data_IF_836793643301
#
_entry.id   IF_836793643301
#
_cell.length_a   1.000
_cell.length_b   1.000
_cell.length_c   1.000
_cell.angle_alpha   90.00
_cell.angle_beta   90.00
_cell.angle_gamma   90.00
#
_symmetry.space_group_name_H-M   'P 1'
#
loop_
_entity.id
_entity.type
_entity.pdbx_description
1 polymer ?
#
# COMPACT_ATOMS: atom_id res chain seq x y z
N UNK A 1 52.10 30.86 6.24
CA UNK A 1 51.54 29.92 5.87
C UNK A 1 51.11 28.67 6.89
N UNK A 2 49.57 28.73 7.20
CA UNK A 2 49.70 28.30 8.52
C UNK A 2 48.61 26.88 8.40
N UNK A 3 49.56 26.18 9.15
CA UNK A 3 48.66 24.52 8.75
C UNK A 3 47.83 24.36 10.12
N UNK A 4 46.66 24.10 10.15
CA UNK A 4 45.10 23.87 10.49
C UNK A 4 45.04 22.42 10.35
N UNK A 5 45.30 21.76 11.83
CA UNK A 5 45.21 20.59 12.20
C UNK A 5 43.69 19.66 11.73
N UNK A 6 43.63 18.42 11.11
CA UNK A 6 42.26 17.55 11.32
C UNK A 6 42.30 17.02 12.30
N UNK A 7 40.84 17.64 13.31
CA UNK A 7 40.38 17.15 14.13
C UNK A 7 39.12 15.58 13.73
N UNK A 8 39.97 14.80 14.37
CA UNK A 8 39.43 13.31 14.18
C UNK A 8 37.88 13.39 15.09
N UNK A 9 36.63 12.99 14.84
CA UNK A 9 35.62 12.86 15.92
C UNK A 9 35.84 12.31 16.92
N UNK A 10 35.72 12.96 18.11
CA UNK A 10 35.31 11.58 19.69
C UNK A 10 34.40 10.60 19.74
N UNK A 11 34.82 9.78 19.80
CA UNK A 11 34.63 8.09 20.42
C UNK A 11 33.33 8.69 21.47
N UNK A 12 32.08 8.20 20.97
CA UNK A 12 31.08 7.85 22.39
C UNK A 12 31.89 7.15 23.62
N UNK A 13 31.04 7.62 24.47
CA UNK A 13 31.48 7.84 26.20
C UNK A 13 30.32 6.50 26.60
N UNK A 14 30.40 5.16 25.23
CA UNK A 14 29.58 4.06 25.84
C UNK A 14 31.14 2.84 26.25
N UNK A 15 30.62 2.28 27.52
CA UNK A 15 31.54 1.54 27.62
C UNK A 15 30.75 0.28 27.97
N UNK A 16 30.88 -0.55 27.30
CA UNK A 16 30.30 -1.97 26.88
C UNK A 16 30.62 -2.48 28.33
N UNK A 17 29.58 -2.65 29.22
CA UNK A 17 29.84 -3.81 30.43
C UNK A 17 28.69 -4.67 29.78
N UNK A 18 29.08 -6.21 29.65
CA UNK A 18 29.08 -7.56 30.02
C UNK A 18 29.20 -8.55 28.94
N UNK A 19 30.00 -9.38 29.15
CA UNK A 19 30.37 -10.49 28.15
C UNK A 19 29.31 -11.53 28.08
N UNK A 20 28.68 -11.24 27.31
CA UNK A 20 27.42 -12.02 27.34
C UNK A 20 28.02 -13.54 26.70
N UNK A 21 28.36 -14.47 26.95
CA UNK A 21 29.11 -15.66 26.15
C UNK A 21 27.71 -16.15 25.88
N UNK A 22 27.32 -16.60 24.65
CA UNK A 22 26.30 -17.09 23.76
C UNK A 22 26.50 -18.37 24.24
N UNK A 23 26.12 -19.29 24.36
CA UNK A 23 25.98 -20.40 24.03
C UNK A 23 25.33 -21.74 23.20
N UNK A 24 26.15 -22.21 22.35
CA UNK A 24 25.37 -22.78 21.85
C UNK A 24 24.25 -24.33 21.89
N UNK A 25 23.01 -23.44 21.36
CA UNK A 25 22.30 -24.40 21.40
C UNK A 25 22.54 -25.54 20.93
N UNK A 26 22.45 -27.01 21.24
CA UNK A 26 22.84 -27.99 20.93
C UNK A 26 20.98 -28.57 20.86
N UNK A 27 21.02 -28.86 19.43
CA UNK A 27 19.69 -29.57 19.34
C UNK A 27 20.07 -30.65 19.45
N UNK A 28 19.29 -31.88 20.19
CA UNK A 28 19.07 -33.02 21.06
C UNK A 28 18.45 -33.29 20.22
N UNK A 29 17.73 -33.98 19.24
CA UNK A 29 16.59 -34.75 18.88
C UNK A 29 16.89 -36.07 19.43
N UNK A 30 16.18 -35.69 20.65
CA UNK A 30 15.66 -37.03 21.50
C UNK A 30 14.10 -37.25 21.92
N UNK A 31 13.29 -37.88 21.21
CA UNK A 31 11.66 -37.92 21.63
C UNK A 31 11.61 -38.39 23.17
N UNK A 32 11.05 -37.81 23.71
CA UNK A 32 10.20 -37.53 25.61
C UNK A 32 8.89 -38.05 25.08
N UNK A 33 8.16 -39.05 24.96
CA UNK A 33 7.21 -39.65 25.25
C UNK A 33 6.54 -39.20 26.79
N UNK A 34 5.58 -38.25 26.90
CA UNK A 34 4.42 -38.20 28.33
C UNK A 34 3.55 -38.94 28.05
N UNK A 35 3.65 -39.70 29.48
CA UNK A 35 2.76 -40.58 29.73
C UNK A 35 1.27 -39.87 30.03
N UNK A 36 0.34 -40.58 29.84
CA UNK A 36 -1.28 -40.13 29.96
C UNK A 36 -1.87 -40.36 31.06
N UNK A 37 -2.16 -39.87 32.27
CA UNK A 37 -3.12 -40.34 33.63
C UNK A 37 -4.46 -40.99 32.74
N UNK A 38 -4.70 -42.09 32.67
CA UNK A 38 -6.02 -42.43 32.59
C UNK A 38 -6.87 -42.09 34.13
N UNK A 39 -8.52 -41.77 33.85
CA UNK A 39 -9.50 -41.42 34.26
C UNK A 39 -10.58 -42.01 33.55
N UNK A 40 -11.34 -43.33 33.75
CA UNK A 40 -12.24 -43.51 33.61
C UNK A 40 -13.91 -42.95 33.89
N UNK A 41 -14.81 -42.91 32.72
CA UNK A 41 -16.33 -42.87 32.97
C UNK A 41 -16.46 -43.38 31.63
N UNK A 42 -17.78 -44.01 31.83
CA UNK A 42 -18.90 -44.64 30.78
C UNK A 42 -19.83 -43.90 30.46
N UNK A 43 -20.24 -44.14 28.80
CA UNK A 43 -21.74 -44.00 28.70
C UNK A 43 -21.24 -43.48 27.36
N UNK A 44 -21.80 -44.12 25.76
CA UNK A 44 -21.70 -43.70 24.86
C UNK A 44 -22.79 -42.89 24.25
N UNK A 45 -22.11 -41.68 23.15
CA UNK A 45 -22.18 -40.97 22.15
C UNK A 45 -21.23 -41.04 21.48
N UNK A 46 -21.81 -41.66 20.00
CA UNK A 46 -21.08 -41.31 18.67
C UNK A 46 -20.06 -40.06 18.33
N UNK A 47 -18.88 -40.48 18.78
CA UNK A 47 -17.71 -39.33 18.65
C UNK A 47 -17.85 -39.11 17.08
N UNK A 48 -18.32 -38.27 16.23
CA UNK A 48 -17.95 -37.67 14.70
C UNK A 48 -17.10 -37.33 15.48
N UNK A 49 -15.97 -37.42 14.17
CA UNK A 49 -14.57 -36.55 13.90
C UNK A 49 -14.75 -35.44 13.95
N UNK A 50 -14.32 -34.11 14.54
CA UNK A 50 -14.03 -33.12 14.09
C UNK A 50 -14.02 -32.43 13.27
N UNK A 51 -14.54 -32.10 12.27
CA UNK A 51 -14.52 -31.70 11.12
C UNK A 51 -12.87 -30.95 10.83
N UNK A 52 -12.34 -30.46 11.88
CA UNK A 52 -10.66 -29.71 11.71
C UNK A 52 -9.64 -30.27 12.03
N UNK A 53 -9.74 -32.16 12.19
CA UNK A 53 -8.27 -32.48 12.70
C UNK A 53 -7.83 -32.76 11.76
N UNK A 54 -7.71 -32.72 10.76
CA UNK A 54 -6.80 -32.53 9.96
C UNK A 54 -5.72 -31.47 9.16
N UNK A 55 -6.30 -30.28 9.36
CA UNK A 55 -5.74 -28.96 9.21
C UNK A 55 -4.46 -28.87 9.26
N UNK A 56 -3.50 -29.27 8.99
CA UNK A 56 -1.65 -28.68 9.43
C UNK A 56 -1.59 -26.92 9.76
N UNK A 57 -1.97 -26.88 11.13
CA UNK A 57 -1.58 -25.46 11.27
C UNK A 57 -0.21 -25.00 11.10
N UNK A 58 0.11 -24.63 9.91
CA UNK A 58 1.78 -24.35 9.68
C UNK A 58 0.83 -23.27 8.50
N UNK A 59 -0.24 -22.53 9.12
CA UNK A 59 -0.29 -21.30 7.56
C UNK A 59 1.36 -20.39 7.87
N UNK A 60 1.97 -20.91 6.43
CA UNK A 60 3.24 -20.33 6.55
C UNK A 60 3.60 -18.87 6.27
N UNK A 61 4.01 -17.64 6.71
CA UNK A 61 3.54 -16.20 6.80
C UNK A 61 4.58 -15.85 5.72
N UNK A 62 3.92 -16.43 4.82
CA UNK A 62 4.03 -15.76 3.53
C UNK A 62 2.43 -14.96 3.14
N UNK A 63 3.13 -13.56 3.55
CA UNK A 63 2.13 -12.74 2.94
C UNK A 63 2.14 -12.38 1.87
N UNK A 64 1.59 -13.24 0.91
CA UNK A 64 1.32 -13.27 -1.07
C UNK A 64 0.23 -11.94 -0.56
N UNK A 65 0.41 -10.83 -0.48
CA UNK A 65 -0.24 -9.68 -1.06
C UNK A 65 -0.88 -10.16 -2.38
N UNK A 66 -1.78 -10.51 -2.31
CA UNK A 66 -3.13 -10.71 -3.34
C UNK A 66 -2.41 -9.63 -4.85
N UNK A 67 -2.36 -10.56 -5.78
CA UNK A 67 -2.08 -9.69 -6.77
C UNK A 67 -3.20 -8.66 -7.47
N UNK A 68 -4.27 -9.19 -6.78
CA UNK A 68 -5.60 -8.69 -7.07
C UNK A 68 -5.87 -7.67 -5.81
N UNK A 69 -6.62 -7.16 -6.20
CA UNK A 69 -7.53 -6.07 -5.59
C UNK A 69 -8.72 -6.64 -4.35
N UNK A 70 -8.69 -6.76 -3.16
CA UNK A 70 -9.98 -7.56 -3.03
C UNK A 70 -10.92 -6.35 -3.47
N UNK A 71 -12.16 -6.65 -2.90
CA UNK A 71 -13.70 -5.82 -3.21
C UNK A 71 -13.76 -4.65 -2.52
N UNK A 72 -12.54 -4.60 -1.38
CA UNK A 72 -13.31 -3.42 -0.70
C UNK A 72 -11.88 -2.31 -1.50
N UNK A 73 -10.85 -2.78 -1.46
CA UNK A 73 -9.59 -2.01 -1.60
C UNK A 73 -9.98 -1.28 -3.04
N UNK A 74 -10.89 -1.65 -4.43
CA UNK A 74 -11.58 -1.68 -5.57
C UNK A 74 -12.11 -0.81 -5.11
N UNK A 75 -12.97 -1.02 -4.40
CA UNK A 75 -13.99 0.20 -4.27
C UNK A 75 -13.28 1.63 -3.56
N UNK A 76 -12.19 1.64 -2.66
CA UNK A 76 -11.78 2.69 -2.16
C UNK A 76 -10.91 3.28 -3.01
N UNK A 77 -10.38 2.96 -4.29
CA UNK A 77 -9.58 2.89 -5.18
C UNK A 77 -10.62 3.88 -6.32
N UNK A 78 -11.74 3.17 -6.46
CA UNK A 78 -12.42 3.69 -7.17
C UNK A 78 -13.28 5.26 -6.68
N UNK A 79 -13.65 5.64 -5.47
CA UNK A 79 -13.67 6.32 -4.80
C UNK A 79 -12.83 7.45 -4.78
N UNK A 80 -11.21 6.78 -4.35
CA UNK A 80 -10.12 7.83 -4.77
C UNK A 80 -9.79 8.43 -6.26
N UNK A 81 -10.38 7.54 -7.01
CA UNK A 81 -10.31 8.01 -8.46
C UNK A 81 -11.11 9.24 -8.65
N UNK A 82 -12.46 9.07 -7.96
CA UNK A 82 -12.86 10.50 -8.48
C UNK A 82 -12.59 12.16 -7.60
N UNK A 83 -12.22 11.63 -6.63
CA UNK A 83 -11.23 12.54 -6.23
C UNK A 83 -9.97 13.13 -6.95
N UNK A 84 -9.42 12.13 -7.40
CA UNK A 84 -8.19 12.50 -8.64
C UNK A 84 -8.56 13.22 -9.64
N UNK A 85 -9.95 12.88 -10.08
CA UNK A 85 -10.65 13.78 -11.74
C UNK A 85 -11.20 14.56 -11.05
N UNK A 86 -11.51 15.51 -9.89
CA UNK A 86 -11.93 16.21 -9.67
C UNK A 86 -10.49 16.97 -9.44
N UNK A 87 -9.12 17.02 -9.07
CA UNK A 87 -8.34 18.04 -8.84
C UNK A 87 -7.58 17.66 -10.46
N UNK A 88 -7.67 16.87 -11.38
CA UNK A 88 -7.41 16.78 -12.67
C UNK A 88 -8.55 17.63 -13.53
N UNK A 89 -9.68 17.76 -13.65
CA UNK A 89 -10.46 18.72 -13.77
C UNK A 89 -9.91 20.23 -13.80
N UNK A 90 -9.58 20.54 -12.60
CA UNK A 90 -8.97 22.11 -12.20
C UNK A 90 -7.94 22.52 -13.10
N UNK A 91 -6.96 21.52 -13.91
CA UNK A 91 -5.58 21.78 -14.45
C UNK A 91 -5.93 21.31 -15.64
N UNK A 92 -7.05 20.60 -16.35
CA UNK A 92 -7.18 20.50 -18.17
C UNK A 92 -7.90 21.55 -18.13
N UNK A 93 -7.41 21.98 -19.55
CA UNK A 93 -8.32 23.22 -20.12
C UNK A 93 -9.19 22.49 -21.61
N UNK A 94 -8.45 21.32 -21.96
CA UNK A 94 -9.44 20.58 -23.12
C UNK A 94 -10.22 20.10 -22.92
N UNK A 95 -11.87 20.17 -23.99
CA UNK A 95 -13.12 19.54 -22.93
C UNK A 95 -12.98 18.16 -23.40
N UNK A 96 -12.93 17.99 -24.33
CA UNK A 96 -12.81 16.43 -24.54
C UNK A 96 -11.89 15.29 -23.40
N UNK A 97 -11.10 16.04 -23.26
CA UNK A 97 -10.02 15.53 -22.10
C UNK A 97 -10.80 15.43 -20.73
N UNK A 98 -11.63 16.22 -20.92
CA UNK A 98 -12.01 16.94 -18.85
C UNK A 98 -13.58 15.11 -18.76
N UNK A 99 -14.14 15.41 -20.34
CA UNK A 99 -14.93 14.59 -20.62
C UNK A 99 -14.68 12.94 -20.80
N UNK A 100 -13.43 12.67 -21.44
CA UNK A 100 -12.95 11.36 -20.94
C UNK A 100 -13.18 10.77 -19.96
N UNK A 101 -12.78 11.49 -18.82
CA UNK A 101 -12.39 11.01 -17.54
C UNK A 101 -13.40 10.83 -16.06
N UNK A 102 -14.55 11.29 -16.96
CA UNK A 102 -16.07 11.07 -15.89
C UNK A 102 -17.06 10.53 -16.56
N UNK A 103 -17.64 9.54 -15.84
CA UNK A 103 -18.84 8.96 -16.59
C UNK A 103 -20.18 8.89 -15.72
N UNK A 104 -21.05 8.70 -16.37
CA UNK A 104 -22.98 9.33 -15.98
C UNK A 104 -22.78 7.47 -15.07
N UNK A 105 -23.53 8.16 -13.52
CA UNK A 105 -24.24 7.62 -12.81
C UNK A 105 -24.69 5.96 -13.33
N UNK A 106 -25.29 6.25 -13.98
CA UNK A 106 -26.13 4.95 -14.62
C UNK A 106 -25.22 3.58 -14.93
N UNK A 107 -24.29 4.23 -15.60
CA UNK A 107 -23.04 3.24 -15.87
C UNK A 107 -22.45 2.35 -15.00
N UNK A 108 -21.98 3.22 -14.09
CA UNK A 108 -21.00 3.15 -12.31
C UNK A 108 -21.84 1.81 -12.01
N UNK A 109 -23.30 2.32 -11.62
CA UNK A 109 -24.06 0.74 -11.13
C UNK A 109 -24.04 -0.63 -10.99
N UNK A 110 -23.29 -0.50 -12.63
CA UNK A 110 -23.51 -2.15 -12.83
C UNK A 110 -22.07 -2.93 -12.59
N UNK A 111 -21.43 -1.99 -12.24
CA UNK A 111 -19.83 -2.51 -11.65
C UNK A 111 -19.84 -2.34 -9.55
N UNK A 112 -19.87 -3.66 -9.32
CA UNK A 112 -19.48 -4.01 -7.86
C UNK A 112 -18.38 -2.93 -7.14
N UNK A 113 -17.30 -2.43 -8.23
CA UNK A 113 -16.59 -1.91 -7.49
C UNK A 113 -16.70 -0.20 -7.28
N UNK A 114 -17.91 0.06 -7.74
CA UNK A 114 -18.18 1.86 -7.51
C UNK A 114 -19.41 1.44 -6.38
N UNK A 115 -19.76 0.63 -5.68
CA UNK A 115 -21.04 0.59 -4.82
C UNK A 115 -20.42 1.19 -3.32
N UNK A 116 -18.91 1.73 -3.04
CA UNK A 116 -18.76 2.90 -1.68
C UNK A 116 -18.80 3.86 -2.42
N UNK A 117 -18.44 4.21 -3.37
CA UNK A 117 -18.74 5.67 -3.98
C UNK A 117 -20.19 6.13 -4.63
N UNK A 118 -21.49 4.98 -4.78
CA UNK A 118 -22.64 5.27 -4.66
C UNK A 118 -23.12 5.37 -3.17
N UNK A 119 -23.00 4.89 -2.30
CA UNK A 119 -23.05 4.74 -1.42
C UNK A 119 -22.95 6.13 -0.49
N UNK A 120 -22.01 6.76 -0.67
CA UNK A 120 -20.94 7.86 -0.28
C UNK A 120 -21.49 9.21 -1.24
N UNK A 121 -22.04 9.03 -2.22
CA UNK A 121 -22.54 10.00 -3.30
C UNK A 121 -23.67 10.83 -2.91
N UNK A 122 -23.94 11.77 -2.18
CA UNK A 122 -24.87 12.48 -1.70
C UNK A 122 -25.03 13.76 -3.12
N UNK A 123 -25.07 13.59 -4.55
CA UNK A 123 -24.89 14.49 -5.65
C UNK A 123 -23.61 15.17 -5.65
N UNK A 124 -22.86 15.24 -4.59
CA UNK A 124 -22.12 16.58 -5.08
C UNK A 124 -20.35 15.20 -5.61
N UNK A 125 -20.54 14.33 -5.90
CA UNK A 125 -19.38 13.25 -5.82
C UNK A 125 -19.01 12.94 -7.30
N UNK A 126 -17.74 12.99 -7.78
CA UNK A 126 -17.13 13.12 -9.12
C UNK A 126 -17.48 11.29 -9.39
N UNK A 127 -18.12 11.00 -10.36
CA UNK A 127 -17.62 9.33 -11.13
C UNK A 127 -16.90 9.73 -12.22
N UNK A 128 -15.53 8.68 -11.42
CA UNK A 128 -14.70 8.64 -12.38
C UNK A 128 -15.13 7.74 -13.59
N UNK A 129 -14.28 7.63 -15.03
CA UNK A 129 -14.16 6.86 -16.18
C UNK A 129 -13.70 5.33 -15.69
N UNK A 130 -14.26 4.51 -16.31
CA UNK A 130 -13.35 3.07 -16.10
C UNK A 130 -11.90 3.18 -16.71
N UNK A 131 -11.67 3.82 -17.26
CA UNK A 131 -10.69 4.04 -18.04
C UNK A 131 -9.48 4.60 -16.62
N UNK A 132 -10.13 6.06 -16.10
CA UNK A 132 -8.91 6.32 -15.04
C UNK A 132 -8.69 5.70 -13.93
N UNK A 133 -9.93 4.87 -13.57
CA UNK A 133 -10.05 3.47 -12.63
C UNK A 133 -9.08 2.86 -12.78
N UNK A 134 -9.18 2.26 -14.05
CA UNK A 134 -7.62 1.52 -14.99
C UNK A 134 -6.48 1.82 -14.42
N UNK A 135 -6.56 3.18 -14.79
CA UNK A 135 -5.04 4.08 -14.42
C UNK A 135 -4.18 3.65 -12.91
N UNK A 136 -5.64 4.00 -12.27
CA UNK A 136 -5.18 4.35 -11.03
C UNK A 136 -4.92 3.08 -10.50
N UNK A 137 -5.69 1.71 -10.59
CA UNK A 137 -5.59 0.66 -10.34
C UNK A 137 -3.99 -0.12 -10.71
N UNK A 138 -3.75 0.44 -11.95
CA UNK A 138 -2.37 0.14 -12.33
C UNK A 138 -1.01 0.54 -11.66
N UNK A 139 -1.22 1.75 -11.56
CA UNK A 139 -0.40 3.43 -10.62
C UNK A 139 -0.37 2.24 -9.24
N UNK A 140 -1.50 1.69 -8.44
CA UNK A 140 -1.81 1.59 -7.26
C UNK A 140 -0.56 0.10 -7.20
N UNK A 141 -0.68 -0.78 -8.06
CA UNK A 141 -0.05 -1.85 -8.03
C UNK A 141 1.56 -1.97 -7.87
N UNK A 142 1.85 -0.86 -9.09
CA UNK A 142 2.95 -0.40 -8.79
C UNK A 142 3.72 0.43 -7.40
N UNK A 143 2.70 1.09 -6.94
CA UNK A 143 3.43 1.88 -5.47
C UNK A 143 3.00 0.77 -4.51
N UNK A 144 2.21 -0.41 -4.96
CA UNK A 144 2.27 -1.56 -3.77
C UNK A 144 3.75 -2.43 -3.98
N UNK A 145 3.77 -2.84 -5.17
CA UNK A 145 5.48 -3.60 -5.31
C UNK A 145 6.44 -3.02 -4.58
N UNK A 146 6.50 -1.32 -4.98
CA UNK A 146 7.76 -0.18 -4.80
C UNK A 146 7.61 -0.34 -3.26
N UNK A 147 6.35 -0.49 -2.27
CA UNK A 147 6.45 -0.54 -0.85
C UNK A 147 6.57 -1.35 -0.07
N UNK A 148 6.34 -2.55 -0.61
CA UNK A 148 6.31 -4.16 -0.23
C UNK A 148 8.49 -4.68 0.30
N UNK A 149 8.86 -3.91 -1.01
CA UNK A 149 10.47 -3.89 -0.88
C UNK A 149 11.17 -3.71 0.68
N UNK A 150 11.08 -4.08 1.44
CA UNK A 150 12.19 -3.83 2.47
C UNK A 150 13.22 -3.52 2.14
N UNK A 151 13.80 -3.12 1.47
CA UNK A 151 15.37 -2.82 1.14
C UNK A 151 15.34 -1.77 -0.11
N UNK A 152 13.98 -0.99 -0.45
CA UNK A 152 14.26 0.11 -0.89
C UNK A 152 14.77 1.26 -0.73
N UNK A 153 15.70 2.27 -0.44
CA UNK A 153 16.97 3.04 -0.15
C UNK A 153 16.42 4.30 -1.15
N UNK A 154 15.21 4.07 -1.95
CA UNK A 154 15.38 4.92 -3.49
C UNK A 154 13.66 5.60 -3.00
N UNK A 155 13.36 6.68 -3.30
CA UNK A 155 12.19 7.21 -3.49
C UNK A 155 11.50 6.87 -5.03
N UNK A 156 10.59 6.33 -4.68
CA UNK A 156 9.55 6.38 -6.16
C UNK A 156 9.05 7.27 -6.79
N UNK A 157 9.99 7.33 -8.06
CA UNK A 157 9.85 8.29 -8.94
C UNK A 157 8.54 8.68 -9.78
N UNK A 158 7.99 9.43 -10.11
CA UNK A 158 6.96 9.98 -11.28
C UNK A 158 7.39 8.81 -12.73
N UNK A 159 8.59 9.29 -13.41
CA UNK A 159 8.13 8.47 -14.49
C UNK A 159 8.37 7.18 -14.76
N UNK A 160 8.86 6.42 -13.75
CA UNK A 160 9.03 4.98 -13.74
C UNK A 160 7.53 4.29 -13.48
N UNK A 161 6.68 5.14 -12.61
CA UNK A 161 5.19 4.63 -12.49
C UNK A 161 4.67 4.65 -13.80
N UNK A 162 4.99 6.40 -14.47
CA UNK A 162 4.63 6.50 -15.78
C UNK A 162 4.41 5.56 -16.50
N UNK A 163 6.02 4.96 -16.85
CA UNK A 163 6.49 3.85 -17.59
C UNK A 163 5.94 2.39 -17.65
N UNK A 164 5.72 2.21 -16.34
CA UNK A 164 5.41 0.94 -15.84
C UNK A 164 3.58 1.12 -16.09
N UNK A 165 3.03 1.81 -15.62
CA UNK A 165 1.40 2.02 -16.03
C UNK A 165 1.20 1.86 -17.38
N UNK A 166 1.82 2.43 -18.56
CA UNK A 166 1.84 2.59 -19.96
C UNK A 166 1.95 1.48 -20.14
N UNK A 167 3.41 0.88 -20.02
CA UNK A 167 3.77 -0.79 -20.14
C UNK A 167 2.55 -1.75 -20.28
N UNK A 168 1.71 -1.40 -19.08
CA UNK A 168 0.61 -2.21 -18.60
C UNK A 168 -0.55 -2.24 -18.96
N UNK A 169 -0.84 -0.56 -19.90
CA UNK A 169 -2.21 -0.46 -20.19
C UNK A 169 -1.43 -0.55 -21.96
N UNK A 170 -0.64 -0.78 -22.55
CA UNK A 170 -0.33 -1.04 -23.77
C UNK A 170 -0.90 0.00 -24.47
N UNK A 171 -1.33 -0.45 -25.81
CA UNK A 171 -1.91 0.39 -27.11
C UNK A 171 -3.04 0.70 -27.03
N UNK A 172 -4.19 0.31 -25.76
CA UNK A 172 -5.57 0.37 -25.63
C UNK A 172 -5.70 1.87 -25.40
N UNK A 173 -6.80 2.50 -25.63
CA UNK A 173 -7.34 3.74 -25.53
C UNK A 173 -8.03 3.71 -24.31
N UNK A 174 -7.89 4.07 -23.45
CA UNK A 174 -8.26 3.82 -22.28
C UNK A 174 -9.08 5.28 -21.90
N UNK A 175 -9.00 5.50 -22.45
CA UNK A 175 -10.08 7.35 -22.12
C UNK A 175 -10.74 7.58 -23.41
N UNK A 176 -10.97 6.18 -24.32
CA UNK A 176 -11.52 6.31 -25.37
C UNK A 176 -11.73 7.88 -26.07
N UNK A 177 -10.42 8.17 -26.81
CA UNK A 177 -10.12 9.32 -27.05
C UNK A 177 -10.09 9.58 -28.39
N UNK A 178 -10.05 8.21 -29.14
CA UNK A 178 -10.12 8.05 -30.67
C UNK A 178 -9.27 8.51 -31.52
N UNK A 179 -9.42 9.73 -32.38
CA UNK A 179 -8.96 10.62 -33.16
C UNK A 179 -8.20 11.60 -32.87
N UNK A 180 -8.73 12.03 -31.49
CA UNK A 180 -8.09 13.11 -30.23
C UNK A 180 -7.47 12.80 -29.59
N UNK A 181 -6.69 11.14 -30.13
CA UNK A 181 -5.15 11.38 -28.95
C UNK A 181 -3.95 11.66 -30.43
N UNK A 182 -4.08 11.98 -31.70
CA UNK A 182 -3.54 12.65 -32.62
C UNK A 182 -3.76 14.24 -32.65
N UNK A 183 -4.70 15.23 -32.05
CA UNK A 183 -4.76 16.25 -31.89
C UNK A 183 -3.79 17.14 -30.72
N UNK A 184 -2.81 17.30 -31.08
CA UNK A 184 -1.60 18.06 -30.70
C UNK A 184 -1.57 19.43 -31.41
N UNK A 185 -1.26 20.14 -29.91
CA UNK A 185 -1.09 21.58 -30.38
C UNK A 185 0.39 22.35 -31.19
N UNK A 186 1.39 20.71 -31.15
CA UNK A 186 2.50 21.19 -31.46
C UNK A 186 3.17 19.75 -31.91
N UNK A 187 2.54 18.89 -32.47
CA UNK A 187 2.70 17.50 -32.83
C UNK A 187 3.74 16.51 -31.91
N UNK A 188 3.99 17.02 -30.63
CA UNK A 188 5.35 16.65 -29.43
C UNK A 188 4.38 15.97 -28.67
N UNK A 189 3.46 15.92 -27.76
CA UNK A 189 2.75 15.76 -26.94
C UNK A 189 0.85 15.30 -27.24
N UNK A 190 1.04 13.71 -27.45
CA UNK A 190 -0.28 13.03 -27.07
C UNK A 190 -1.34 13.13 -26.43
N UNK A 191 -2.89 14.14 -26.28
CA UNK A 191 -3.44 14.34 -25.42
C UNK A 191 -3.00 12.98 -24.22
N UNK A 192 -3.35 11.27 -24.85
CA UNK A 192 -3.25 10.07 -24.01
C UNK A 192 -2.43 10.50 -22.93
N UNK A 193 -0.96 10.58 -23.70
CA UNK A 193 0.14 10.74 -22.45
C UNK A 193 0.02 11.63 -21.35
N UNK A 194 -0.80 12.93 -21.90
CA UNK A 194 -0.82 13.95 -20.96
C UNK A 194 -1.73 13.39 -19.45
N UNK A 195 -2.89 12.95 -20.21
CA UNK A 195 -3.70 12.67 -19.39
C UNK A 195 -3.34 11.40 -18.59
N UNK A 196 -2.70 10.20 -18.93
CA UNK A 196 -2.34 9.37 -18.22
C UNK A 196 -1.11 10.02 -17.24
N UNK A 197 -0.24 11.15 -17.93
CA UNK A 197 0.90 11.25 -16.76
C UNK A 197 0.01 12.26 -15.30
N UNK A 198 -0.85 12.79 -15.77
CA UNK A 198 -1.36 13.53 -15.21
C UNK A 198 -2.31 12.95 -13.79
N UNK A 199 -2.84 12.14 -14.54
CA UNK A 199 -3.47 11.14 -13.26
C UNK A 199 -2.70 10.17 -12.46
N UNK A 200 -1.67 10.20 -13.03
CA UNK A 200 -0.93 9.22 -12.07
C UNK A 200 0.37 9.71 -11.27
N UNK A 201 0.57 10.99 -11.86
CA UNK A 201 0.94 12.56 -10.76
C UNK A 201 0.33 12.65 -9.40
N UNK A 202 -0.60 12.78 -9.73
CA UNK A 202 -2.07 13.57 -9.22
C UNK A 202 -2.07 12.24 -7.97
N UNK A 203 -2.22 11.12 -8.29
CA UNK A 203 -2.99 9.89 -7.96
C UNK A 203 -1.44 9.68 -6.87
N UNK A 204 -0.31 9.26 -7.56
CA UNK A 204 1.08 9.14 -6.77
C UNK A 204 1.42 10.18 -5.82
N UNK A 205 1.52 11.43 -5.63
CA UNK A 205 1.18 12.12 -4.28
C UNK A 205 0.23 12.21 -3.43
N UNK A 206 -0.77 11.39 -3.73
CA UNK A 206 -1.94 11.73 -2.40
C UNK A 206 -1.18 10.29 -1.91
N UNK A 207 -1.03 8.87 -2.82
CA UNK A 207 -0.64 7.63 -2.23
C UNK A 207 0.85 8.19 -1.34
N UNK A 208 1.85 8.44 -1.45
CA UNK A 208 3.23 9.03 -1.05
C UNK A 208 2.98 9.79 0.35
N UNK A 209 1.77 10.78 0.48
CA UNK A 209 1.48 11.66 1.56
C UNK A 209 0.94 10.45 2.66
N UNK A 210 -0.11 9.39 1.95
CA UNK A 210 -0.76 8.69 3.03
C UNK A 210 0.52 7.51 3.81
N UNK A 211 1.55 7.14 2.93
CA UNK A 211 2.33 5.85 3.45
C UNK A 211 3.17 6.85 4.24
N UNK A 212 3.68 7.78 3.73
CA UNK A 212 4.48 8.95 4.69
C UNK A 212 3.73 8.84 6.27
N UNK A 213 2.39 9.55 6.41
CA UNK A 213 1.38 9.03 7.51
C UNK A 213 1.17 7.98 7.97
N UNK A 214 1.19 7.04 7.43
CA UNK A 214 1.06 5.89 8.31
C UNK A 214 2.31 5.47 8.77
N UNK A 215 3.42 5.28 8.17
CA UNK A 215 4.97 5.17 8.77
C UNK A 215 5.27 6.29 10.02
N UNK A 216 4.90 7.21 9.64
CA UNK A 216 4.51 7.86 10.92
C UNK A 216 3.95 7.56 11.97
N UNK A 217 2.96 7.10 12.00
CA UNK A 217 2.29 6.53 12.74
C UNK A 217 2.30 5.46 13.34
N UNK A 218 3.07 4.83 12.85
CA UNK A 218 3.64 3.29 12.98
C UNK A 218 4.95 3.53 14.52
N UNK A 219 5.39 4.58 13.50
CA UNK A 219 6.79 5.09 14.37
C UNK A 219 6.56 5.54 15.42
N UNK A 220 5.48 6.63 15.69
CA UNK A 220 4.67 7.03 17.01
C UNK A 220 3.91 5.86 18.01
N UNK A 221 3.39 4.78 17.44
CA UNK A 221 2.67 3.97 18.34
C UNK A 221 3.90 3.07 18.77
N UNK A 222 5.27 2.99 18.88
CA UNK A 222 6.04 2.59 19.21
C UNK A 222 6.93 3.05 20.34
N UNK A 223 6.48 4.03 20.28
CA UNK A 223 7.70 5.76 20.71
C UNK A 223 7.11 5.53 22.25
N UNK A 224 8.21 4.74 22.72
CA UNK A 224 7.79 4.11 24.36
C UNK A 224 8.52 5.59 25.42
N UNK A 225 9.12 6.48 24.48
CA UNK A 225 9.04 8.47 24.86
C UNK A 225 7.83 8.65 25.27
N UNK A 226 6.91 8.70 24.78
CA UNK A 226 6.01 9.17 25.28
C UNK A 226 4.92 8.40 26.04
N UNK A 227 5.13 7.26 26.15
CA UNK A 227 4.18 6.70 27.38
C UNK A 227 4.51 6.58 28.52
N UNK A 228 5.83 6.94 28.49
CA UNK A 228 6.95 7.09 29.97
C UNK A 228 7.38 8.35 30.58
N UNK A 229 7.20 9.54 29.33
CA UNK A 229 7.49 10.48 29.99
C UNK A 229 6.71 11.21 31.05
N UNK A 230 5.89 10.61 31.55
CA UNK A 230 5.18 10.59 33.11
C UNK A 230 5.96 10.17 34.48
N UNK A 231 6.96 8.77 33.82
CA UNK A 231 7.71 8.33 34.48
C UNK A 231 8.88 8.59 35.18
N UNK A 232 9.54 9.36 34.34
CA UNK A 232 10.79 10.74 34.82
C UNK A 232 10.40 11.33 35.54
N UNK A 233 9.29 12.02 35.85
CA UNK A 233 8.86 13.11 36.68
C UNK A 233 8.80 13.04 38.11
N UNK A 234 9.07 11.52 38.68
CA UNK A 234 8.77 10.97 39.87
C UNK A 234 9.68 10.24 40.90
N UNK A 235 10.86 10.77 39.82
CA UNK A 235 12.21 10.57 41.00
C UNK A 235 12.49 11.83 41.41
N UNK A 236 12.10 12.81 42.55
CA UNK A 236 12.32 13.38 43.32
C UNK A 236 11.15 13.81 44.15
N UNK A 237 10.56 13.24 45.41
CA UNK A 237 10.70 13.49 46.76
C UNK A 237 10.71 12.09 47.93
#
# INVERSE_FOLDING_TARGET
MARCGVVKPCRGNVTAQDDTESLPAVIDTTSTSLSTVEMSSAAGEEDLPSPFADIPALVHDHSYLPVRFDGLVDNALVYISGFVVRRALKKLSCDVCRASLVTHASSAIKDQSYHLLALKNNGGLVIPSEGTVKVVRAAEWVIRQASGSTKRSQPIKLLEVVYIVRKRIGLEDVFVLGEHIGETQYGIDSHHHMLLKLIVSLFLKLRLHHIAKVTNLRLQSNNMRQKHNKTVLFKGH
#
